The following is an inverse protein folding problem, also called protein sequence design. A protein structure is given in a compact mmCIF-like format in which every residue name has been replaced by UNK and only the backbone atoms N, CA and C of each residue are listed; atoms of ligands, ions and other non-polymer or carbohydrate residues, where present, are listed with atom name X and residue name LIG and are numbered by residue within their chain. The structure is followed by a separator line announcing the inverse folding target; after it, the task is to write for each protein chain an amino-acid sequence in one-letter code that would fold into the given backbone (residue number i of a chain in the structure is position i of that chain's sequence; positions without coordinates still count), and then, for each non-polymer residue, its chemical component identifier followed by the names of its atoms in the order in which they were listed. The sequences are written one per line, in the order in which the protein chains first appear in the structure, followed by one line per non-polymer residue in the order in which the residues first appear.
data_IF_992260911538
#
_entry.id   IF_992260911538
#
_cell.length_a   1.000
_cell.length_b   1.000
_cell.length_c   1.000
_cell.angle_alpha   90.00
_cell.angle_beta   90.00
_cell.angle_gamma   90.00
#
_symmetry.space_group_name_H-M   'P 1'
#
loop_
_entity.id
_entity.type
_entity.pdbx_description
1 polymer ?
#
# COMPACT_ATOMS: atom_id res chain seq x y z
N UNK A 1 2.90 -2.11 -11.84
CA UNK A 1 1.06 -1.97 -11.29
C UNK A 1 0.78 -3.18 -12.39
N UNK A 2 -0.21 -4.09 -11.73
CA UNK A 2 -0.63 -5.10 -12.62
C UNK A 2 -2.23 -4.19 -12.91
N UNK A 3 -2.94 -5.41 -13.17
CA UNK A 3 -4.16 -4.55 -14.08
C UNK A 3 -5.45 -4.98 -12.98
N UNK A 4 -6.12 -3.82 -12.97
CA UNK A 4 -7.39 -3.67 -12.48
C UNK A 4 -7.18 -3.08 -11.33
N UNK A 5 -5.44 -2.14 -10.86
CA UNK A 5 -5.52 -1.54 -10.03
C UNK A 5 -6.05 -0.48 -10.32
N UNK A 6 -6.64 0.62 -9.01
CA UNK A 6 -6.70 1.58 -9.62
C UNK A 6 -5.92 2.86 -8.56
N UNK A 7 -5.86 4.01 -9.19
CA UNK A 7 -4.41 4.98 -8.11
C UNK A 7 -5.17 6.44 -8.02
N UNK A 8 -5.50 6.40 -7.43
CA UNK A 8 -6.33 7.93 -6.81
C UNK A 8 -5.00 8.80 -7.19
N UNK A 9 -5.39 10.23 -7.81
CA UNK A 9 -4.84 11.45 -7.94
C UNK A 9 -3.87 11.84 -6.95
N UNK A 10 -2.70 12.66 -7.17
CA UNK A 10 -1.73 12.95 -6.54
C UNK A 10 -0.64 11.52 -5.47
N UNK A 11 -1.17 10.70 -5.64
CA UNK A 11 0.00 9.58 -5.33
C UNK A 11 0.90 9.48 -5.95
N UNK A 12 2.23 8.88 -5.18
CA UNK A 12 3.57 9.20 -5.98
C UNK A 12 3.68 7.54 -5.22
N UNK A 13 4.40 6.68 -6.40
CA UNK A 13 5.36 5.37 -5.91
C UNK A 13 6.67 5.70 -6.37
N UNK A 14 7.29 5.41 -5.57
CA UNK A 14 8.78 5.62 -5.57
C UNK A 14 9.50 4.17 -5.95
N UNK A 15 10.76 4.37 -6.14
CA UNK A 15 11.40 3.84 -6.99
C UNK A 15 11.20 1.91 -6.20
N UNK A 16 11.28 0.77 -7.44
CA UNK A 16 11.04 -0.39 -6.59
C UNK A 16 9.55 -0.75 -6.02
N UNK A 17 8.84 -0.11 -6.00
CA UNK A 17 7.29 -0.04 -6.11
C UNK A 17 7.03 -1.24 -6.54
N UNK A 18 6.03 -2.19 -5.74
CA UNK A 18 5.73 -3.31 -6.58
C UNK A 18 4.10 -3.15 -6.23
N UNK A 19 2.57 -2.95 -7.23
CA UNK A 19 1.09 -2.84 -6.93
C UNK A 19 0.61 -4.19 -7.50
N UNK A 20 0.28 -4.81 -6.84
CA UNK A 20 -0.60 -6.15 -7.51
C UNK A 20 -1.45 -5.79 -8.06
N UNK A 21 -2.38 -6.54 -8.46
CA UNK A 21 -3.71 -7.20 -9.59
C UNK A 21 -4.77 -6.24 -7.91
N UNK A 22 -5.67 -5.37 -8.68
CA UNK A 22 -6.91 -5.20 -7.75
C UNK A 22 -6.39 -4.41 -6.72
N UNK A 23 -5.69 -3.83 -6.49
CA UNK A 23 -5.19 -2.51 -5.65
C UNK A 23 -5.98 -1.20 -5.66
N UNK A 24 -6.81 -1.10 -4.87
CA UNK A 24 -7.49 0.10 -4.59
C UNK A 24 -7.06 0.47 -3.89
N UNK A 25 -6.01 1.78 -4.43
CA UNK A 25 -5.72 3.39 -3.87
C UNK A 25 -6.29 4.58 -3.72
N UNK A 26 -6.25 4.97 -2.60
CA UNK A 26 -7.15 6.84 -2.33
C UNK A 26 -6.12 7.88 -3.11
N UNK A 27 -6.57 8.91 -2.94
CA UNK A 27 -5.75 10.14 -3.28
C UNK A 27 -4.54 10.31 -2.30
N UNK A 28 -3.54 11.01 -2.92
CA UNK A 28 -2.57 11.47 -1.91
C UNK A 28 -2.08 10.38 -1.24
N UNK A 29 -1.65 9.66 -2.08
CA UNK A 29 -0.69 8.21 -1.20
C UNK A 29 0.84 8.11 -1.45
N UNK A 30 1.52 8.72 -0.79
CA UNK A 30 3.00 8.37 -0.51
C UNK A 30 3.36 7.04 -0.46
N UNK A 31 3.82 5.99 -1.60
CA UNK A 31 4.71 4.78 -1.85
C UNK A 31 5.67 5.41 -1.47
N UNK A 32 6.93 4.64 -0.23
CA UNK A 32 8.11 5.37 -0.65
C UNK A 32 8.90 3.40 -1.01
N UNK A 33 10.02 4.00 -1.23
CA UNK A 33 10.95 3.15 -2.02
C UNK A 33 10.91 1.80 -1.34
N UNK A 34 10.44 0.54 -2.43
CA UNK A 34 10.39 -0.89 -2.21
C UNK A 34 9.05 -1.09 -1.71
N UNK A 35 8.32 -0.33 -1.39
CA UNK A 35 6.75 -0.90 -0.85
C UNK A 35 5.68 -1.81 -1.83
N UNK A 36 5.21 -2.92 -0.92
CA UNK A 36 4.78 -4.18 -1.91
C UNK A 36 3.70 -4.11 -1.16
N UNK A 37 2.82 -3.96 -2.70
CA UNK A 37 1.16 -3.69 -2.11
C UNK A 37 0.28 -5.14 -2.89
N UNK A 38 0.12 -5.91 -1.65
CA UNK A 38 -0.36 -7.21 -2.55
C UNK A 38 -1.56 -6.97 -3.02
N UNK A 39 -1.94 -8.49 -3.31
CA UNK A 39 -3.25 -8.15 -4.33
C UNK A 39 -4.75 -7.77 -3.55
N UNK A 40 -5.46 -6.96 -3.65
CA UNK A 40 -6.66 -6.86 -3.63
C UNK A 40 -6.90 -6.27 -2.45
N UNK A 41 -5.64 -5.49 -1.97
CA UNK A 41 -5.63 -4.28 -0.60
C UNK A 41 -6.47 -3.61 -0.77
N UNK A 42 -6.75 -2.49 -0.10
CA UNK A 42 -7.19 -1.09 0.02
C UNK A 42 -6.65 -0.01 1.12
N UNK A 43 -6.23 1.18 0.24
CA UNK A 43 -5.47 1.50 1.10
C UNK A 43 -6.39 3.20 0.78
N UNK A 44 -6.26 3.81 1.97
CA UNK A 44 -7.24 4.86 2.45
C UNK A 44 -6.64 6.19 1.97
N UNK A 45 -7.07 7.13 1.74
CA UNK A 45 -6.24 8.43 1.22
C UNK A 45 -5.58 8.94 2.10
N UNK A 46 -4.55 9.60 2.24
CA UNK A 46 -3.29 10.56 2.04
C UNK A 46 -2.64 9.58 4.00
N UNK A 47 -2.53 8.21 3.21
CA UNK A 47 -1.87 7.40 4.05
C UNK A 47 -0.02 7.61 3.20
N UNK A 48 0.99 7.54 4.00
CA UNK A 48 2.29 7.09 3.82
C UNK A 48 2.69 5.58 3.88
N UNK A 49 3.10 4.57 3.12
CA UNK A 49 3.91 3.28 3.11
C UNK A 49 5.50 3.49 3.04
N UNK A 50 5.46 3.09 4.52
CA UNK A 50 6.97 2.84 4.47
C UNK A 50 8.26 2.65 3.44
N UNK A 51 9.36 2.50 3.88
CA UNK A 51 10.40 2.07 2.98
C UNK A 51 10.78 0.53 3.39
N UNK A 52 10.85 -0.08 1.98
CA UNK A 52 10.58 -1.42 2.04
C UNK A 52 9.23 -2.08 2.81
N UNK A 53 8.33 -2.11 3.25
CA UNK A 53 7.41 -2.48 4.08
C UNK A 53 6.59 -3.70 3.09
N UNK A 54 5.43 -4.51 3.86
CA UNK A 54 4.90 -5.47 2.84
C UNK A 54 3.38 -5.30 3.25
N UNK A 55 2.27 -5.13 2.39
CA UNK A 55 1.14 -4.99 2.60
C UNK A 55 0.57 -6.40 2.23
N UNK A 56 0.04 -6.79 3.30
CA UNK A 56 -0.79 -8.55 2.55
C UNK A 56 -1.82 -8.14 1.97
N UNK A 57 -1.86 -9.28 1.13
CA UNK A 57 -3.29 -9.47 0.15
C UNK A 57 -4.75 -9.15 1.31
N UNK A 58 -5.37 -8.64 0.47
CA UNK A 58 -6.57 -8.17 0.90
C UNK A 58 -6.67 -7.64 2.44
N UNK A 59 -5.35 -6.82 2.55
CA UNK A 59 -5.56 -6.11 3.69
C UNK A 59 -6.13 -4.62 3.58
N UNK A 60 -6.67 -3.89 4.52
CA UNK A 60 -7.90 -3.18 4.35
C UNK A 60 -6.72 -1.71 5.57
N UNK A 61 -5.74 -0.72 4.58
CA UNK A 61 -4.96 0.34 5.36
C UNK A 61 -5.93 1.82 5.79
N UNK A 62 -5.46 1.72 7.17
CA UNK A 62 -6.29 2.98 7.23
C UNK A 62 -5.68 3.95 8.26
N UNK A 63 -4.08 3.32 8.43
CA UNK A 63 -3.33 4.14 9.11
C UNK A 63 -1.69 4.14 8.44
N UNK A 64 -0.44 5.41 8.56
CA UNK A 64 0.45 5.43 8.14
C UNK A 64 1.25 3.97 8.41
N UNK A 65 2.24 3.69 7.52
CA UNK A 65 2.79 2.13 8.03
C UNK A 65 4.60 2.90 7.42
N UNK A 66 4.85 2.51 8.84
CA UNK A 66 6.02 2.35 9.27
C UNK A 66 7.24 1.76 8.36
N UNK A 67 8.51 2.24 8.39
CA UNK A 67 9.37 1.35 7.62
C UNK A 67 9.69 -0.18 7.84
N UNK A 68 10.12 -0.71 6.73
CA UNK A 68 10.30 -2.01 7.20
C UNK A 68 9.08 -2.95 7.84
N UNK A 69 7.84 -2.75 7.85
CA UNK A 69 6.93 -3.27 8.38
C UNK A 69 6.25 -4.03 7.86
N UNK A 70 5.72 -5.40 8.08
CA UNK A 70 4.40 -6.53 7.30
C UNK A 70 3.76 -5.91 8.21
N UNK A 71 2.24 -5.77 7.35
CA UNK A 71 1.17 -5.07 7.89
C UNK A 71 -0.16 -6.06 6.99
N UNK A 72 -1.31 -6.31 7.74
CA UNK A 72 -2.11 -7.66 6.88
C UNK A 72 -3.44 -7.10 8.39
N UNK A 73 -4.18 -7.72 7.44
CA UNK A 73 -5.75 -7.64 7.70
C UNK A 73 -6.60 -6.98 7.45
N UNK A 74 -7.94 -6.59 8.08
CA UNK A 74 -8.84 -5.40 8.37
C UNK A 74 -9.53 -4.94 9.53
N UNK A 75 -9.02 -3.94 10.23
CA UNK A 75 -7.91 -3.41 9.69
C UNK A 75 -6.62 -3.60 9.68
N UNK A 76 -6.09 -3.23 8.99
CA UNK A 76 -4.27 -3.60 8.64
C UNK A 76 -3.73 -3.38 9.89
N UNK A 77 -3.13 -4.56 10.63
CA UNK A 77 -2.18 -4.11 11.75
C UNK A 77 -0.77 -4.88 11.35
N UNK A 78 0.17 -4.09 12.11
CA UNK A 78 1.69 -4.70 11.80
C UNK A 78 1.82 -5.49 12.57
N UNK A 79 1.96 -6.66 11.54
CA UNK A 79 2.99 -8.19 12.08
C UNK A 79 4.39 -7.85 12.87
N UNK A 80 5.09 -7.49 12.23
CA UNK A 80 6.86 -7.32 12.23
C UNK A 80 7.01 -5.53 12.34
#
# INVERSE_FOLDING_TARGET
IFSHSFIGHDTTLDHFCYVANNVSMGAFIKVNEGGYLGMNCTIRERIKIGKWSIVGMGSVIINNINNFSVVAGNPGIELK
#
